data_IF_606081638026
#
_entry.id   IF_606081638026
#
_cell.length_a   1.000
_cell.length_b   1.000
_cell.length_c   1.000
_cell.angle_alpha   90.00
_cell.angle_beta   90.00
_cell.angle_gamma   90.00
#
_symmetry.space_group_name_H-M   'P 1'
#
loop_
_entity.id
_entity.type
_entity.pdbx_description
1 polymer ?
#
# COMPACT_ATOMS: atom_id res chain seq x y z
N UNK A 1 22.04 7.61 13.59
CA UNK A 1 21.02 9.10 13.17
C UNK A 1 21.18 10.02 13.11
N UNK A 2 21.13 10.90 12.62
CA UNK A 2 21.45 12.43 12.27
C UNK A 2 21.00 13.16 13.28
N UNK A 3 21.61 14.06 13.73
CA UNK A 3 21.44 15.00 14.78
C UNK A 3 19.85 16.00 14.13
N UNK A 4 19.35 15.79 12.89
CA UNK A 4 18.21 16.33 12.92
C UNK A 4 17.06 15.35 12.62
N UNK A 5 17.19 14.26 12.66
CA UNK A 5 16.30 13.08 13.01
C UNK A 5 15.76 12.81 14.13
N UNK A 6 17.26 12.92 15.46
CA UNK A 6 16.73 12.99 16.68
C UNK A 6 15.98 14.34 17.43
N UNK A 7 16.12 15.39 16.55
CA UNK A 7 15.21 16.82 16.70
C UNK A 7 13.79 16.61 16.44
N UNK A 8 13.47 16.53 15.34
CA UNK A 8 12.27 15.53 14.43
C UNK A 8 11.48 14.83 15.24
N UNK A 9 12.34 13.47 16.19
CA UNK A 9 11.49 12.54 17.01
C UNK A 9 11.22 13.01 18.18
N UNK A 10 12.02 13.78 18.67
CA UNK A 10 11.20 14.87 19.58
C UNK A 10 10.03 15.80 19.40
N UNK A 11 10.34 16.57 18.61
CA UNK A 11 8.79 17.32 17.89
C UNK A 11 7.66 16.60 17.76
N UNK A 12 7.39 15.18 17.01
CA UNK A 12 6.40 14.38 17.12
C UNK A 12 6.53 13.61 17.70
N UNK A 13 6.29 13.06 19.24
CA UNK A 13 6.25 12.12 20.05
C UNK A 13 5.20 11.37 19.84
N UNK A 14 3.84 12.04 19.06
CA UNK A 14 2.87 11.66 18.24
C UNK A 14 2.71 10.08 17.50
N UNK A 15 4.40 10.17 16.73
CA UNK A 15 4.17 9.05 15.76
C UNK A 15 5.23 8.06 16.49
N UNK A 16 4.48 6.72 15.93
CA UNK A 16 5.35 5.73 16.77
C UNK A 16 6.68 5.48 16.25
N UNK A 17 7.48 4.81 17.29
CA UNK A 17 9.32 4.81 17.48
C UNK A 17 9.51 4.13 15.91
N UNK A 18 8.92 2.98 15.63
CA UNK A 18 8.88 2.70 13.97
C UNK A 18 9.27 3.56 12.98
N UNK A 19 8.28 4.79 12.97
CA UNK A 19 8.24 5.93 12.16
C UNK A 19 9.64 6.43 11.66
N UNK A 20 10.68 6.87 12.58
CA UNK A 20 11.87 7.05 12.34
C UNK A 20 12.59 6.05 11.59
N UNK A 21 12.40 4.72 11.57
CA UNK A 21 13.13 3.35 10.90
C UNK A 21 12.63 3.53 9.26
N UNK A 22 13.80 4.17 8.55
CA UNK A 22 13.58 3.80 6.70
C UNK A 22 12.95 2.67 6.98
N UNK A 23 13.58 1.54 7.05
CA UNK A 23 13.44 0.37 6.51
C UNK A 23 11.64 -0.32 7.03
N UNK A 24 11.40 -0.16 8.30
CA UNK A 24 9.85 -0.35 8.95
C UNK A 24 9.06 0.92 8.30
N UNK A 25 9.40 2.10 7.52
CA UNK A 25 8.76 3.15 6.74
C UNK A 25 8.40 2.26 5.89
N UNK A 26 9.54 2.03 4.85
CA UNK A 26 9.17 1.16 3.63
C UNK A 26 8.38 -0.03 3.48
N UNK A 27 8.19 -0.92 5.04
CA UNK A 27 7.59 -2.01 5.28
C UNK A 27 5.49 -1.49 5.19
N UNK A 28 5.63 -0.63 6.15
CA UNK A 28 4.30 0.18 6.60
C UNK A 28 3.72 0.72 5.31
N UNK A 29 4.73 1.25 4.17
CA UNK A 29 4.12 2.11 3.17
C UNK A 29 3.33 0.73 2.44
N UNK A 30 4.63 -0.78 2.34
CA UNK A 30 3.81 -1.37 1.36
C UNK A 30 2.86 -2.02 1.91
N UNK A 31 2.73 -2.25 3.00
CA UNK A 31 1.25 -2.84 3.74
C UNK A 31 0.02 -2.10 3.46
N UNK A 32 0.36 -0.96 3.89
CA UNK A 32 -0.68 -0.08 2.93
C UNK A 32 -1.16 0.18 1.46
N UNK A 33 -0.45 0.33 0.82
CA UNK A 33 -0.66 -0.38 -0.60
C UNK A 33 -1.38 -1.50 -0.79
N UNK A 34 -1.26 -2.25 -0.29
CA UNK A 34 -1.54 -3.44 -0.40
C UNK A 34 -3.05 -3.39 0.18
N UNK A 35 -3.37 -3.11 1.14
CA UNK A 35 -4.50 -3.28 1.96
C UNK A 35 -5.69 -1.77 0.87
N UNK A 36 -4.91 -0.73 0.65
CA UNK A 36 -5.85 0.41 0.28
C UNK A 36 -6.20 -0.49 -1.61
N UNK A 37 -4.94 -1.44 -2.09
CA UNK A 37 -5.64 -1.45 -3.48
C UNK A 37 -6.48 -3.11 -3.19
N UNK A 38 -6.26 -3.88 -2.78
CA UNK A 38 -7.72 -4.75 -2.26
C UNK A 38 -9.02 -4.17 -1.85
N UNK A 39 -8.96 -3.50 -1.18
CA UNK A 39 -9.97 -2.49 -0.95
C UNK A 39 -10.94 -2.23 -1.93
N UNK A 40 -9.63 -1.38 -2.88
CA UNK A 40 -10.38 -0.74 -3.94
C UNK A 40 -10.75 -1.72 -5.04
N UNK A 41 -10.07 -2.40 -5.47
CA UNK A 41 -10.87 -3.71 -6.02
C UNK A 41 -12.08 -4.55 -5.80
N UNK A 42 -11.99 -4.61 -4.57
CA UNK A 42 -12.93 -5.43 -4.04
C UNK A 42 -14.61 -4.71 -4.49
N UNK A 43 -14.32 -2.99 -3.83
CA UNK A 43 -15.68 -1.99 -3.79
C UNK A 43 -15.68 -2.08 -5.42
N UNK A 44 -14.86 -2.02 -6.55
CA UNK A 44 -15.23 -2.04 -7.91
C UNK A 44 -15.68 -3.09 -8.70
N UNK A 45 -14.84 -4.11 -7.92
CA UNK A 45 -15.51 -5.41 -8.42
C UNK A 45 -16.97 -5.56 -7.56
N UNK A 46 -17.53 -5.03 -6.56
CA UNK A 46 -18.45 -5.20 -6.20
C UNK A 46 -19.60 -4.31 -6.80
N UNK A 47 -19.09 -3.13 -7.72
CA UNK A 47 -20.43 -1.89 -8.28
C UNK A 47 -20.20 -2.53 -9.84
N UNK A 48 -19.86 -3.58 -10.24
CA UNK A 48 -20.08 -4.27 -11.71
C UNK A 48 -20.81 -5.02 -11.38
N UNK A 49 -22.12 -5.27 -11.90
CA UNK A 49 -23.38 -5.92 -12.35
C UNK A 49 -23.34 -6.56 -13.46
N UNK A 50 -24.49 -7.65 -13.85
CA UNK A 50 -24.44 -8.29 -15.25
C UNK A 50 -24.91 -7.59 -16.27
N UNK A 51 -25.78 -6.02 -15.75
CA UNK A 51 -26.08 -5.01 -16.32
C UNK A 51 -25.28 -3.86 -16.56
N UNK A 52 -24.24 -3.81 -16.12
CA UNK A 52 -22.97 -2.61 -16.27
C UNK A 52 -23.13 -2.26 -17.28
N UNK A 53 -23.00 -0.86 -18.21
CA UNK A 53 -22.97 -0.82 -19.37
C UNK A 53 -20.97 -1.22 -19.91
N UNK A 54 -21.28 -1.30 -21.20
CA UNK A 54 -19.84 -2.04 -21.55
C UNK A 54 -18.71 -1.12 -21.44
N UNK A 55 -19.18 -0.24 -21.97
CA UNK A 55 -18.36 1.38 -21.84
C UNK A 55 -17.47 1.84 -20.74
N UNK A 56 -18.25 0.85 -19.44
CA UNK A 56 -18.15 1.35 -18.07
C UNK A 56 -17.61 -0.27 -17.41
N UNK A 57 -17.66 -1.48 -17.90
CA UNK A 57 -17.80 -2.31 -16.92
C UNK A 57 -16.23 -2.56 -18.13
N UNK A 58 -15.60 -2.53 -19.09
CA UNK A 58 -14.71 -2.40 -19.93
C UNK A 58 -13.44 -1.91 -18.74
N UNK A 59 -13.37 -0.56 -18.87
CA UNK A 59 -12.40 0.32 -18.26
C UNK A 59 -12.32 -0.55 -16.54
N UNK A 60 -13.42 -0.54 -15.95
CA UNK A 60 -13.65 -0.63 -14.68
C UNK A 60 -12.76 -2.19 -14.18
N UNK A 61 -13.38 -3.10 -15.29
CA UNK A 61 -11.95 -4.45 -15.33
C UNK A 61 -10.34 -4.35 -15.06
N UNK A 62 -10.19 -3.63 -16.18
CA UNK A 62 -8.40 -2.99 -16.63
C UNK A 62 -8.30 -2.29 -15.19
N UNK A 63 -8.84 -1.75 -14.06
CA UNK A 63 -8.92 -0.85 -12.93
C UNK A 63 -8.61 -1.87 -11.36
N UNK A 64 -9.66 -2.83 -11.82
CA UNK A 64 -9.12 -3.70 -10.78
C UNK A 64 -8.57 -4.43 -11.22
N UNK A 65 -7.84 -5.34 -11.96
CA UNK A 65 -6.89 -5.59 -12.49
C UNK A 65 -5.33 -4.79 -12.28
N UNK A 66 -5.66 -3.99 -12.29
CA UNK A 66 -3.92 -2.88 -11.82
C UNK A 66 -4.22 -2.55 -10.48
N UNK A 67 -5.20 -2.80 -9.80
CA UNK A 67 -5.14 -2.60 -8.20
C UNK A 67 -4.53 -4.00 -7.55
N UNK A 68 -5.15 -5.23 -8.37
CA UNK A 68 -4.42 -6.48 -8.00
C UNK A 68 -3.03 -6.54 -8.62
N UNK A 69 -2.72 -6.48 -9.44
CA UNK A 69 -0.82 -5.76 -9.53
C UNK A 69 0.14 -5.13 -8.60
N UNK A 70 -0.98 -4.02 -8.11
CA UNK A 70 -0.89 -3.13 -6.88
C UNK A 70 -0.33 -3.78 -5.90
N UNK A 71 -1.50 -4.56 -5.51
CA UNK A 71 -1.29 -5.76 -4.39
C UNK A 71 0.07 -6.46 -4.38
N UNK A 72 0.15 -7.15 -5.34
CA UNK A 72 0.92 -8.38 -5.91
C UNK A 72 2.38 -7.44 -5.60
N UNK A 73 2.41 -6.09 -5.98
CA UNK A 73 3.58 -5.49 -5.80
C UNK A 73 4.31 -5.28 -4.33
N UNK A 74 3.08 -4.67 -3.99
CA UNK A 74 3.09 -4.70 -2.22
C UNK A 74 3.88 -5.78 -1.71
N UNK A 75 3.31 -6.69 -1.85
CA UNK A 75 3.68 -7.64 -1.11
C UNK A 75 4.84 -8.68 -1.10
N UNK A 76 5.33 -8.83 -2.58
CA UNK A 76 6.69 -8.88 -3.19
C UNK A 76 7.66 -7.55 -2.36
N UNK A 77 7.68 -6.44 -2.38
CA UNK A 77 8.10 -5.63 -1.45
C UNK A 77 8.69 -5.95 -0.20
N UNK A 78 7.41 -5.70 0.34
CA UNK A 78 7.21 -6.44 1.88
C UNK A 78 8.46 -7.71 2.17
N UNK A 79 7.99 -9.01 1.59
CA UNK A 79 8.71 -9.60 1.36
C UNK A 79 10.32 -9.35 1.67
N UNK A 80 10.86 -8.68 0.34
CA UNK A 80 12.06 -8.52 0.15
C UNK A 80 12.67 -7.69 0.91
N UNK A 81 12.19 -6.88 1.50
CA UNK A 81 12.06 -5.91 2.61
C UNK A 81 12.77 -7.13 3.96
N UNK A 82 11.53 -7.89 4.44
CA UNK A 82 11.71 -8.33 5.32
C UNK A 82 13.25 -9.68 5.12
N UNK A 83 13.66 -10.02 4.24
CA UNK A 83 14.42 -10.88 3.62
C UNK A 83 15.96 -10.45 3.79
N UNK A 84 16.01 -9.04 3.42
CA UNK A 84 17.28 -7.99 3.77
C UNK A 84 17.59 -7.81 5.09
N UNK A 85 16.69 -7.83 6.21
CA UNK A 85 16.41 -7.47 7.50
C UNK A 85 16.71 -8.94 8.03
N UNK A 86 17.17 -9.76 7.61
CA UNK A 86 17.83 -11.32 8.17
C UNK A 86 19.02 -11.45 7.95
#
# INVERSE_FOLDING_TARGET
MSAWEGEMERSYPQLPRWYWNEAERRKQYARWVEAEAESLALRLAGLLRPDTPADSAGPARLLVESLARDAEWARSLEDRLLRNAA
#
